data_IF_794090000598
#
_entry.id   IF_794090000598
#
_cell.length_a   1.000
_cell.length_b   1.000
_cell.length_c   1.000
_cell.angle_alpha   90.00
_cell.angle_beta   90.00
_cell.angle_gamma   90.00
#
_symmetry.space_group_name_H-M   'P 1'
#
loop_
_entity.id
_entity.type
_entity.pdbx_description
1 polymer ?
#
# COMPACT_ATOMS: atom_id res chain seq x y z
N UNK A 1 8.49 -11.97 19.91
CA UNK A 1 7.97 -11.17 19.19
C UNK A 1 6.51 -11.17 18.76
N UNK A 2 6.48 -9.42 18.45
CA UNK A 2 4.79 -9.58 18.08
C UNK A 2 4.74 -9.18 16.79
N UNK A 3 4.02 -9.83 15.61
CA UNK A 3 4.06 -9.38 14.36
C UNK A 3 2.31 -8.90 14.32
N UNK A 4 2.07 -7.88 13.57
CA UNK A 4 0.38 -7.10 13.28
C UNK A 4 0.32 -7.61 11.98
N UNK A 5 -0.58 -8.35 11.79
CA UNK A 5 -1.11 -8.60 10.32
C UNK A 5 -2.39 -7.96 9.73
N UNK A 6 -2.77 -7.48 8.56
CA UNK A 6 -4.07 -6.96 8.32
C UNK A 6 -4.35 -7.92 7.14
N UNK A 7 -5.72 -8.08 6.87
CA UNK A 7 -6.45 -9.26 6.11
C UNK A 7 -7.40 -8.54 5.15
N UNK A 8 -7.79 -9.18 4.53
CA UNK A 8 -8.76 -8.75 3.54
C UNK A 8 -10.04 -9.37 2.72
N UNK A 9 -11.18 -9.58 3.15
CA UNK A 9 -12.22 -11.03 2.57
C UNK A 9 -12.62 -10.25 1.50
N UNK A 10 -11.79 -11.16 -0.06
CA UNK A 10 -12.50 -11.06 -1.23
C UNK A 10 -13.86 -10.97 -1.04
N UNK A 11 -14.75 -10.54 -2.11
CA UNK A 11 -16.32 -10.13 -2.27
C UNK A 11 -16.83 -10.61 -1.55
N UNK A 12 -16.55 -10.01 0.01
CA UNK A 12 -17.10 -9.52 1.29
C UNK A 12 -18.42 -8.76 0.53
N UNK A 13 -19.80 -9.00 1.20
CA UNK A 13 -21.10 -8.38 0.95
C UNK A 13 -21.26 -7.48 2.36
N UNK A 14 -22.07 -6.30 2.00
CA UNK A 14 -22.61 -5.23 3.47
C UNK A 14 -23.03 -6.68 4.16
N UNK A 15 -22.67 -6.44 5.43
CA UNK A 15 -22.85 -7.00 6.43
C UNK A 15 -21.92 -8.45 6.94
N UNK A 16 -20.85 -8.80 6.19
CA UNK A 16 -20.22 -9.45 6.19
C UNK A 16 -18.58 -9.07 7.07
N UNK A 17 -18.12 -9.54 7.40
CA UNK A 17 -16.76 -9.46 8.09
C UNK A 17 -15.56 -8.98 6.42
N UNK A 18 -15.55 -7.83 6.40
CA UNK A 18 -14.33 -7.41 5.26
C UNK A 18 -13.06 -7.59 5.75
N UNK A 19 -12.57 -8.39 6.53
CA UNK A 19 -11.05 -8.43 7.00
C UNK A 19 -11.01 -8.72 8.67
N UNK A 20 -9.59 -8.47 8.95
CA UNK A 20 -9.59 -7.92 10.39
C UNK A 20 -7.69 -7.39 10.69
N UNK A 21 -7.95 -7.45 11.91
CA UNK A 21 -6.46 -6.99 12.33
C UNK A 21 -6.29 -8.47 13.62
N UNK A 22 -5.20 -8.93 13.06
CA UNK A 22 -4.41 -10.12 13.80
C UNK A 22 -2.88 -9.62 14.33
N UNK A 23 -2.90 -10.24 15.80
CA UNK A 23 -1.42 -9.69 16.04
C UNK A 23 -1.16 -11.21 16.86
N UNK A 24 -0.02 -11.45 16.50
CA UNK A 24 0.73 -12.63 16.81
C UNK A 24 1.62 -12.95 17.10
N UNK A 25 1.61 -13.74 18.09
CA UNK A 25 3.02 -14.04 18.99
C UNK A 25 3.71 -14.88 18.87
N UNK A 26 4.91 -14.42 17.72
CA UNK A 26 5.91 -15.33 16.82
C UNK A 26 6.30 -17.09 17.98
N UNK A 27 6.98 -16.00 19.19
CA UNK A 27 7.38 -17.14 20.19
C UNK A 27 6.68 -17.92 20.80
N UNK A 28 5.48 -18.00 20.65
CA UNK A 28 4.35 -18.67 21.06
C UNK A 28 3.70 -19.48 20.06
N UNK A 29 3.68 -19.02 18.72
CA UNK A 29 2.93 -19.30 17.87
C UNK A 29 1.89 -19.78 17.75
N UNK A 30 0.95 -18.45 18.67
CA UNK A 30 -0.71 -18.11 18.98
C UNK A 30 -1.05 -16.32 18.33
N UNK A 31 -2.29 -16.80 18.13
CA UNK A 31 -3.01 -15.42 17.98
C UNK A 31 -3.17 -14.75 19.39
N UNK A 32 -3.17 -13.73 19.59
CA UNK A 32 -3.28 -13.27 20.76
C UNK A 32 -4.08 -12.45 21.14
N UNK A 33 -4.41 -11.60 19.70
CA UNK A 33 -5.54 -10.77 19.70
C UNK A 33 -5.99 -10.82 17.82
N UNK A 34 -7.66 -10.81 17.86
CA UNK A 34 -8.29 -10.67 16.76
C UNK A 34 -9.23 -9.83 17.04
N UNK A 35 -9.41 -8.74 16.08
CA UNK A 35 -10.42 -8.12 15.86
C UNK A 35 -10.87 -8.22 14.45
N UNK A 36 -12.54 -8.38 13.97
CA UNK A 36 -12.89 -8.64 12.68
C UNK A 36 -13.41 -6.99 12.12
N UNK A 37 -13.35 -6.75 11.01
CA UNK A 37 -13.89 -5.54 10.85
C UNK A 37 -14.53 -5.58 9.45
N UNK A 38 -15.57 -4.56 9.75
CA UNK A 38 -16.86 -4.85 8.99
C UNK A 38 -17.02 -2.98 8.27
N UNK A 39 -17.43 -3.02 6.62
CA UNK A 39 -17.26 -1.50 6.44
C UNK A 39 -18.74 -1.45 6.82
N UNK A 40 -19.25 -0.20 6.85
CA UNK A 40 -20.22 0.35 6.56
C UNK A 40 -20.69 0.57 5.21
N UNK A 41 -19.64 0.74 4.31
CA UNK A 41 -20.10 0.95 2.66
C UNK A 41 -19.35 -0.28 1.83
N UNK A 42 -20.20 -0.97 1.17
CA UNK A 42 -19.41 -1.59 -0.02
C UNK A 42 -19.85 -1.65 -1.19
N UNK A 43 -19.48 -1.60 -1.83
CA UNK A 43 -19.67 -1.08 -3.69
C UNK A 43 -20.12 -2.55 -4.54
N UNK A 44 -21.12 -2.58 -5.50
CA UNK A 44 -21.75 -3.80 -6.10
C UNK A 44 -20.28 -4.18 -6.84
N UNK A 45 -19.30 -4.31 -6.85
CA UNK A 45 -18.19 -4.62 -7.75
C UNK A 45 -18.12 -6.09 -7.16
N UNK A 46 -18.42 -7.01 -8.49
CA UNK A 46 -18.00 -8.19 -7.95
C UNK A 46 -17.09 -8.80 -7.20
N UNK A 47 -15.67 -8.17 -7.16
CA UNK A 47 -14.80 -8.71 -6.93
C UNK A 47 -15.08 -7.73 -5.28
N UNK A 48 -15.96 -7.15 -5.12
CA UNK A 48 -15.73 -6.49 -3.69
C UNK A 48 -14.94 -5.39 -3.33
N UNK A 49 -15.31 -4.03 -4.20
CA UNK A 49 -14.04 -3.40 -4.37
C UNK A 49 -13.45 -2.64 -2.93
N UNK A 50 -14.35 -1.98 -2.38
CA UNK A 50 -13.70 -1.71 -0.81
C UNK A 50 -13.71 -2.58 0.18
N UNK A 51 -12.98 -3.18 0.74
CA UNK A 51 -12.90 -4.35 1.94
C UNK A 51 -11.84 -4.03 2.68
N UNK A 52 -11.86 -4.72 3.47
CA UNK A 52 -10.22 -5.09 4.29
C UNK A 52 -9.50 -4.23 5.27
N UNK A 53 -8.66 -4.37 6.02
CA UNK A 53 -7.91 -4.13 6.45
C UNK A 53 -6.15 -3.92 5.55
N UNK A 54 -5.42 -2.84 5.22
CA UNK A 54 -4.53 -3.25 4.36
C UNK A 54 -3.13 -2.35 5.33
N UNK A 55 -2.83 -1.05 4.65
CA UNK A 55 -1.26 -0.82 4.98
C UNK A 55 -1.18 -0.46 6.69
N UNK A 56 -0.30 -1.11 7.96
CA UNK A 56 -0.17 -0.61 8.88
C UNK A 56 0.94 0.23 9.25
N UNK A 57 0.81 1.50 9.89
CA UNK A 57 1.98 2.19 10.26
C UNK A 57 1.78 2.16 11.95
N UNK A 58 2.98 1.51 12.31
CA UNK A 58 3.12 1.39 14.31
C UNK A 58 4.27 2.41 14.77
N UNK A 59 3.11 3.39 15.64
CA UNK A 59 3.87 4.12 16.23
C UNK A 59 4.69 3.85 17.61
N UNK A 60 5.19 5.25 18.43
CA UNK A 60 5.72 5.20 19.17
C UNK A 60 4.53 4.52 20.51
N UNK A 61 3.42 5.00 20.25
CA UNK A 61 2.48 5.28 21.43
C UNK A 61 1.11 4.77 20.47
N UNK A 62 0.61 4.50 19.33
CA UNK A 62 -0.30 4.02 18.90
C UNK A 62 -0.04 3.49 17.63
N UNK A 63 -1.23 2.79 16.91
CA UNK A 63 -0.97 2.03 16.10
C UNK A 63 -2.09 2.26 14.80
N UNK A 64 -1.48 3.08 13.66
CA UNK A 64 -2.53 3.28 12.77
C UNK A 64 -2.79 1.93 11.35
N UNK A 65 -3.82 1.92 11.00
CA UNK A 65 -4.21 0.75 10.37
C UNK A 65 -5.21 1.75 9.23
N UNK A 66 -4.70 1.53 7.88
CA UNK A 66 -5.83 1.92 6.67
C UNK A 66 -6.83 1.07 6.20
N UNK A 67 -8.04 1.16 5.71
CA UNK A 67 -8.98 0.59 4.94
C UNK A 67 -8.84 1.33 3.39
N UNK A 68 -10.01 1.03 2.84
CA UNK A 68 -10.20 1.41 1.67
C UNK A 68 -9.86 3.12 1.36
N UNK A 69 -10.72 3.64 2.22
CA UNK A 69 -10.92 5.22 2.45
C UNK A 69 -10.75 6.08 3.59
N UNK A 70 -9.65 5.20 4.32
CA UNK A 70 -9.57 6.00 5.72
C UNK A 70 -8.81 5.20 6.46
N UNK A 71 -8.74 5.81 7.88
CA UNK A 71 -7.80 5.38 8.77
C UNK A 71 -8.49 4.94 10.39
N UNK A 72 -8.13 4.04 10.81
CA UNK A 72 -7.98 3.29 12.44
C UNK A 72 -6.88 3.39 13.11
N UNK A 73 -7.50 4.39 14.14
CA UNK A 73 -6.34 4.20 15.14
C UNK A 73 -6.51 3.39 16.28
N UNK A 74 -5.80 2.83 17.04
CA UNK A 74 -5.29 1.45 18.20
C UNK A 74 -4.88 2.22 19.06
N UNK A 75 -5.16 1.72 20.44
CA UNK A 75 -4.64 1.73 21.55
C UNK A 75 -2.76 0.52 21.29
N UNK A 76 -1.60 1.25 21.26
CA UNK A 76 -0.81 0.19 20.82
C UNK A 76 -0.86 -1.24 22.02
N UNK A 77 -1.19 -1.14 23.09
CA UNK A 77 -0.85 -1.89 23.96
C UNK A 77 -2.40 -2.94 23.84
N UNK A 78 -3.39 -2.51 24.19
CA UNK A 78 -4.55 -3.24 24.10
C UNK A 78 -5.45 -3.66 22.84
N UNK A 79 -5.06 -3.01 21.36
CA UNK A 79 -5.43 -2.63 20.47
C UNK A 79 -6.70 -2.62 20.06
N UNK A 80 -7.30 -1.77 21.27
CA UNK A 80 -8.94 -0.95 20.66
C UNK A 80 -9.13 0.19 20.19
N UNK A 81 -10.04 0.20 19.20
CA UNK A 81 -10.14 1.46 18.26
C UNK A 81 -10.24 2.38 19.18
N UNK A 82 -9.09 3.48 18.86
CA UNK A 82 -9.41 4.70 19.82
C UNK A 82 -10.52 5.79 18.41
N UNK A 83 -10.26 5.72 17.73
CA UNK A 83 -11.27 6.58 16.66
C UNK A 83 -10.93 5.87 15.17
N UNK A 84 -11.68 6.65 14.52
CA UNK A 84 -12.13 6.36 12.85
C UNK A 84 -12.05 7.45 12.31
N UNK A 85 -11.27 7.60 10.97
CA UNK A 85 -11.21 8.90 9.58
C UNK A 85 -11.52 8.51 8.98
N UNK A 86 -12.30 8.70 7.93
CA UNK A 86 -12.72 8.52 6.89
C UNK A 86 -13.07 9.60 6.05
N UNK A 87 -12.50 9.40 4.28
CA UNK A 87 -12.28 10.81 3.93
C UNK A 87 -12.30 9.91 1.92
N UNK A 88 -13.82 9.81 1.69
CA UNK A 88 -13.40 9.37 -0.06
C UNK A 88 -12.95 10.69 -0.87
N UNK A 89 -12.88 12.05 -0.43
CA UNK A 89 -12.33 12.88 -1.37
C UNK A 89 -11.38 12.70 -1.88
N UNK A 90 -10.47 12.16 -0.72
CA UNK A 90 -9.18 11.98 -1.36
C UNK A 90 -8.89 10.81 -0.97
N UNK A 91 -9.39 9.52 -0.69
CA UNK A 91 -8.59 8.05 -0.77
C UNK A 91 -9.51 7.34 -1.17
N UNK A 92 -9.59 6.73 -2.12
CA UNK A 92 -9.92 5.67 -2.50
C UNK A 92 -8.98 4.51 -3.16
N UNK A 93 -9.45 3.14 -2.29
CA UNK A 93 -8.08 2.20 -2.47
C UNK A 93 -7.00 2.43 -1.95
N UNK A 94 -7.11 2.49 -0.48
CA UNK A 94 -5.49 2.89 0.09
C UNK A 94 -5.13 1.25 -0.06
N UNK A 95 -3.94 1.09 -0.35
CA UNK A 95 -3.40 -0.20 -0.20
C UNK A 95 -2.13 -0.06 0.79
N UNK A 96 -1.34 0.51 1.30
CA UNK A 96 0.16 1.08 1.86
C UNK A 96 -0.02 2.05 2.71
N UNK A 97 0.36 2.63 3.79
CA UNK A 97 0.51 3.73 4.71
C UNK A 97 2.37 3.60 5.38
N UNK A 98 2.70 4.64 5.50
CA UNK A 98 4.01 4.89 6.14
C UNK A 98 4.04 6.03 7.02
N UNK A 99 4.80 5.87 8.03
CA UNK A 99 4.83 6.89 8.66
C UNK A 99 6.40 7.73 8.42
N UNK A 100 6.32 8.96 8.46
CA UNK A 100 8.17 9.89 7.78
C UNK A 100 7.96 11.32 8.21
N UNK A 101 8.22 11.65 8.81
CA UNK A 101 8.68 13.43 9.29
C UNK A 101 7.27 13.91 9.71
N UNK A 102 7.38 12.73 10.61
CA UNK A 102 5.60 13.32 11.76
C UNK A 102 4.99 13.61 10.72
N UNK A 103 4.34 13.26 9.81
CA UNK A 103 3.09 12.37 9.02
C UNK A 103 3.36 11.51 8.54
N UNK A 104 2.06 11.02 8.19
CA UNK A 104 0.98 9.92 7.22
C UNK A 104 1.74 9.91 6.46
N UNK A 105 2.19 9.10 5.30
CA UNK A 105 1.77 9.39 3.90
C UNK A 105 1.29 7.70 3.09
N UNK A 106 -0.15 7.89 2.55
CA UNK A 106 -0.84 7.05 2.07
C UNK A 106 -0.67 6.67 0.98
N UNK A 107 -1.06 5.92 -0.04
CA UNK A 107 -1.42 5.67 -1.48
C UNK A 107 -3.01 5.85 -1.48
N UNK A 108 -3.46 6.55 -2.46
CA UNK A 108 -4.89 6.51 -3.32
C UNK A 108 -4.54 6.38 -4.20
N UNK A 109 -4.78 4.45 -4.76
CA UNK A 109 -4.70 3.86 -5.40
C UNK A 109 -5.40 4.36 -6.87
N UNK A 110 -6.83 4.20 -6.64
CA UNK A 110 -7.20 4.81 -7.81
C UNK A 110 -7.96 6.32 -8.58
N UNK A 111 -6.64 6.61 -7.66
CA UNK A 111 -6.29 8.36 -8.43
C UNK A 111 -5.34 8.46 -8.54
N UNK A 112 -4.27 6.77 -8.77
CA UNK A 112 -2.68 6.95 -8.85
C UNK A 112 -1.67 8.38 -8.13
N UNK A 113 -2.36 8.28 -6.89
CA UNK A 113 -1.97 9.62 -5.58
C UNK A 113 -1.59 9.07 -4.85
N UNK A 114 -0.57 9.82 -4.00
CA UNK A 114 -0.17 10.31 -2.48
C UNK A 114 -0.53 10.98 -1.80
N UNK A 115 -1.26 11.16 -0.59
CA UNK A 115 -1.63 11.74 -0.12
C UNK A 115 -0.23 11.85 1.55
N UNK A 116 -0.64 13.02 1.79
CA UNK A 116 0.45 13.36 3.26
C UNK A 116 -0.70 13.80 4.39
N UNK A 117 -0.73 13.41 5.19
CA UNK A 117 -1.77 13.78 6.49
C UNK A 117 -1.12 14.19 7.77
N UNK A 118 -0.67 14.90 9.13
CA UNK A 118 -0.74 14.85 10.19
C UNK A 118 -1.23 13.75 10.92
N UNK A 119 -0.41 13.75 11.91
CA UNK A 119 -0.97 12.79 13.10
C UNK A 119 -2.77 13.02 13.64
N UNK A 120 -3.28 13.87 13.61
CA UNK A 120 -4.53 14.28 13.53
C UNK A 120 -5.43 13.79 12.24
N UNK A 121 -4.95 13.75 11.29
CA UNK A 121 -5.74 13.03 9.81
C UNK A 121 -5.94 14.50 8.96
N UNK A 122 -5.23 15.63 8.84
CA UNK A 122 -5.69 16.61 8.70
C UNK A 122 -4.82 15.80 7.60
N UNK A 123 -5.24 16.49 6.19
CA UNK A 123 -4.95 16.51 4.69
C UNK A 123 -3.65 17.94 4.71
N UNK A 124 -2.59 17.45 4.10
CA UNK A 124 -1.51 18.33 3.94
C UNK A 124 -0.90 18.71 2.38
N UNK A 125 -1.52 17.27 2.05
CA UNK A 125 -0.83 17.61 0.52
C UNK A 125 -1.52 16.09 -0.23
N UNK A 126 -2.02 16.67 -1.54
CA UNK A 126 -2.13 15.44 -2.25
C UNK A 126 -2.06 16.02 -3.88
N UNK A 127 -0.71 14.72 -3.87
CA UNK A 127 -0.39 14.69 -4.94
C UNK A 127 -0.95 13.49 -5.99
N UNK A 128 -0.93 14.00 -7.36
CA UNK A 128 -1.07 12.33 -8.59
C UNK A 128 0.37 12.41 -8.94
N UNK A 129 0.22 11.21 -9.08
CA UNK A 129 1.42 10.93 -9.44
C UNK A 129 0.94 10.62 -11.57
N UNK A 130 2.28 11.23 -12.66
CA UNK A 130 2.03 10.87 -13.75
C UNK A 130 3.02 10.33 -14.11
N UNK A 131 3.08 9.72 -15.49
CA UNK A 131 3.49 8.73 -15.93
C UNK A 131 2.78 8.64 -17.64
N UNK A 132 4.05 7.83 -18.43
CA UNK A 132 3.23 6.65 -19.58
C UNK A 132 3.30 5.50 -19.35
N UNK A 133 2.02 4.97 -19.31
CA UNK A 133 1.90 3.30 -19.69
C UNK A 133 2.44 2.95 -21.12
N UNK A 134 3.36 2.07 -20.80
CA UNK A 134 3.68 1.19 -22.10
C UNK A 134 3.16 0.04 -22.19
N UNK A 135 3.52 -1.11 -22.93
CA UNK A 135 3.07 -2.11 -23.63
C UNK A 135 3.33 -2.91 -22.35
N UNK A 136 4.32 -3.22 -21.71
CA UNK A 136 4.33 -4.02 -20.69
C UNK A 136 4.92 -3.71 -19.24
N UNK A 137 5.32 -2.12 -19.36
CA UNK A 137 5.24 -1.13 -17.90
C UNK A 137 5.25 -0.42 -17.75
N UNK A 138 4.60 0.61 -16.76
CA UNK A 138 4.76 1.97 -16.76
C UNK A 138 6.21 2.72 -16.09
N UNK A 139 5.93 4.41 -16.83
CA UNK A 139 7.13 5.06 -16.64
C UNK A 139 6.74 6.07 -15.67
N UNK A 140 7.22 6.16 -14.39
CA UNK A 140 6.47 7.46 -13.62
C UNK A 140 7.22 8.91 -13.98
N UNK A 141 7.01 9.71 -14.71
CA UNK A 141 7.53 10.97 -15.01
C UNK A 141 7.40 12.05 -14.19
N UNK A 142 6.93 12.27 -13.15
CA UNK A 142 6.99 13.38 -12.37
C UNK A 142 5.18 13.04 -11.28
N UNK A 143 5.05 14.25 -11.15
CA UNK A 143 3.74 14.45 -9.67
C UNK A 143 3.38 15.93 -9.67
N UNK A 144 1.76 15.67 -9.85
CA UNK A 144 1.28 17.37 -9.68
C UNK A 144 0.85 17.58 -8.38
N UNK A 145 0.76 18.01 -7.45
CA UNK A 145 -0.05 19.14 -6.85
C UNK A 145 -1.86 19.03 -6.99
N UNK A 146 -2.84 18.52 -6.51
CA UNK A 146 -4.18 18.69 -7.04
C UNK A 146 -4.91 19.20 -5.59
N UNK A 147 -6.03 18.91 -6.48
CA UNK A 147 -6.93 18.75 -5.15
C UNK A 147 -8.38 17.78 -5.61
N UNK A 148 -9.24 17.89 -4.26
CA UNK A 148 -10.54 16.93 -4.83
C UNK A 148 -11.21 16.92 -6.06
N UNK A 149 -11.23 17.90 -6.66
CA UNK A 149 -11.64 18.70 -7.18
C UNK A 149 -11.46 18.32 -8.89
N UNK A 150 -10.16 18.30 -8.82
CA UNK A 150 -9.05 18.10 -10.30
C UNK A 150 -8.37 16.84 -10.55
N UNK A 151 -8.77 15.75 -9.30
CA UNK A 151 -8.71 14.19 -9.23
C UNK A 151 -8.93 13.60 -10.24
N UNK A 152 -7.99 12.85 -10.84
CA UNK A 152 -9.05 11.62 -11.85
C UNK A 152 -9.15 10.40 -10.80
N UNK A 153 -9.73 9.81 -11.81
CA UNK A 153 -9.97 8.44 -11.55
C UNK A 153 -9.62 7.12 -12.60
N UNK A 154 -8.73 7.25 -13.06
CA UNK A 154 -7.91 7.07 -14.32
C UNK A 154 -7.27 5.29 -14.10
N UNK A 155 -6.88 5.27 -12.47
CA UNK A 155 -5.81 4.28 -12.15
C UNK A 155 -4.69 3.56 -13.34
N UNK A 156 -4.65 4.38 -13.53
CA UNK A 156 -3.61 3.33 -14.81
C UNK A 156 -1.94 3.13 -14.55
N UNK A 157 -1.73 3.82 -12.99
CA UNK A 157 -0.06 3.49 -12.55
C UNK A 157 -0.47 2.11 -11.44
N UNK A 158 -1.62 1.89 -10.80
CA UNK A 158 -2.21 1.67 -9.90
C UNK A 158 -1.39 1.80 -8.59
N UNK A 159 -0.86 3.00 -8.85
CA UNK A 159 -0.12 3.11 -7.27
C UNK A 159 -0.16 2.44 -5.88
N UNK A 160 0.38 1.52 -5.21
CA UNK A 160 -0.01 0.32 -4.14
C UNK A 160 1.01 0.47 -3.51
N UNK A 161 2.05 0.99 -3.12
CA UNK A 161 3.45 0.71 -3.01
C UNK A 161 3.71 1.86 -2.24
N UNK A 162 4.27 2.05 -0.72
CA UNK A 162 5.47 3.47 -0.38
C UNK A 162 5.82 2.61 0.87
N UNK A 163 7.16 3.30 0.55
CA UNK A 163 7.64 3.05 2.13
C UNK A 163 9.45 4.08 2.12
N UNK A 164 9.75 3.71 3.37
CA UNK A 164 10.83 4.65 3.58
C UNK A 164 12.26 3.89 3.23
N UNK A 165 12.90 4.35 3.00
CA UNK A 165 14.76 4.06 3.01
C UNK A 165 15.48 4.62 3.02
N UNK A 166 16.40 4.85 3.84
CA UNK A 166 17.42 5.93 4.13
C UNK A 166 17.33 7.41 4.27
N UNK A 167 15.71 7.72 4.77
CA UNK A 167 15.10 9.06 4.71
C UNK A 167 14.23 9.41 3.40
N UNK A 168 14.03 8.67 2.60
CA UNK A 168 13.60 8.62 1.31
C UNK A 168 12.00 8.34 1.02
N UNK A 169 11.19 8.58 0.58
CA UNK A 169 10.06 7.95 0.30
C UNK A 169 10.08 7.42 -0.97
N UNK A 170 9.90 6.19 -1.33
CA UNK A 170 9.82 5.26 -1.90
C UNK A 170 8.79 4.91 -3.02
N UNK A 171 7.91 4.89 -4.16
CA UNK A 171 6.43 4.52 -4.45
C UNK A 171 6.92 3.80 -5.53
N UNK A 172 5.94 2.75 -5.48
CA UNK A 172 5.48 1.55 -7.08
C UNK A 172 4.34 1.37 -6.64
N UNK A 173 4.29 1.04 -8.28
CA UNK A 173 2.44 0.43 -8.56
C UNK A 173 2.28 -0.97 -9.50
N UNK A 174 1.43 -1.08 -9.79
CA UNK A 174 1.71 -2.55 -11.09
C UNK A 174 2.03 -1.90 -11.79
N UNK A 175 3.30 -3.42 -11.99
CA UNK A 175 4.26 -3.18 -13.02
C UNK A 175 5.19 -2.36 -13.40
N UNK A 176 5.26 -0.99 -12.11
CA UNK A 176 5.59 -0.11 -12.47
C UNK A 176 7.27 0.08 -11.44
N UNK A 177 8.22 0.41 -12.13
CA UNK A 177 9.66 0.62 -11.36
C UNK A 177 9.16 1.11 -10.23
N UNK A 178 10.54 0.78 -9.39
CA UNK A 178 10.45 1.66 -8.16
C UNK A 178 11.41 3.33 -8.00
N UNK A 179 10.10 4.08 -7.52
CA UNK A 179 10.70 5.94 -7.52
C UNK A 179 11.03 5.61 -6.81
N UNK A 180 12.12 7.00 -6.32
CA UNK A 180 12.17 7.89 -5.34
C UNK A 180 11.18 9.19 -5.55
N UNK A 181 10.07 9.40 -4.93
CA UNK A 181 8.94 9.96 -5.06
C UNK A 181 9.46 11.86 -5.03
N UNK A 182 10.41 12.22 -4.42
CA UNK A 182 10.69 13.19 -4.28
C UNK A 182 11.43 13.66 -5.84
N UNK A 183 11.92 13.11 -6.05
CA UNK A 183 13.04 13.56 -8.10
C UNK A 183 12.17 13.13 -8.63
N UNK A 184 11.30 11.75 -8.61
CA UNK A 184 10.66 11.00 -9.60
C UNK A 184 11.82 10.06 -10.38
N UNK A 185 13.40 9.89 -10.03
CA UNK A 185 14.25 9.06 -10.56
C UNK A 185 13.77 7.19 -9.88
N UNK A 186 13.90 6.55 -10.73
CA UNK A 186 14.25 5.57 -10.84
C UNK A 186 15.17 4.97 -10.19
N UNK A 187 14.86 3.47 -8.98
CA UNK A 187 15.58 3.47 -8.21
C UNK A 187 16.08 1.74 -8.27
N UNK A 188 14.91 1.14 -9.14
CA UNK A 188 15.51 -0.29 -9.00
C UNK A 188 14.16 -0.68 -9.94
N UNK A 189 14.19 -1.30 -11.00
CA UNK A 189 13.57 -1.68 -12.36
C UNK A 189 12.67 -2.96 -11.71
N UNK A 190 11.37 -3.00 -12.76
CA UNK A 190 10.33 -4.54 -12.53
C UNK A 190 11.06 -5.50 -12.62
N UNK A 191 11.15 -6.27 -11.80
CA UNK A 191 12.18 -7.57 -11.76
C UNK A 191 11.27 -8.60 -13.00
N UNK A 192 12.20 -8.65 -13.65
CA UNK A 192 11.91 -9.57 -15.18
C UNK A 192 12.15 -11.35 -14.58
N UNK A 193 11.04 -11.91 -14.71
CA UNK A 193 11.60 -13.25 -14.55
C UNK A 193 11.25 -13.92 -15.90
N UNK A 194 12.36 -15.04 -16.04
CA UNK A 194 11.85 -15.82 -17.31
C UNK A 194 11.23 -16.93 -16.86
N UNK A 195 10.17 -18.05 -17.54
CA UNK A 195 10.13 -19.45 -17.28
C UNK A 195 11.02 -20.15 -17.64
N UNK A 196 11.02 -21.35 -17.36
CA UNK A 196 11.69 -22.44 -18.10
C UNK A 196 11.86 -22.86 -19.63
N UNK A 197 10.55 -22.16 -20.36
CA UNK A 197 10.50 -22.20 -21.74
C UNK A 197 11.10 -20.88 -22.64
N UNK A 198 12.05 -19.74 -21.62
CA UNK A 198 12.50 -18.45 -22.07
C UNK A 198 11.19 -17.24 -22.10
N UNK A 199 10.19 -17.16 -22.23
CA UNK A 199 9.55 -16.64 -22.46
C UNK A 199 9.88 -15.56 -21.17
N UNK A 200 9.49 -14.30 -21.46
CA UNK A 200 9.41 -13.18 -20.54
C UNK A 200 8.81 -12.73 -20.19
N UNK A 201 8.56 -13.41 -18.57
CA UNK A 201 7.47 -12.79 -17.77
C UNK A 201 7.38 -11.85 -17.14
N UNK A 202 6.11 -10.71 -17.24
CA UNK A 202 6.60 -9.77 -16.28
C UNK A 202 5.95 -9.96 -15.21
N UNK A 203 6.25 -9.63 -14.34
CA UNK A 203 5.17 -10.03 -12.68
C UNK A 203 4.21 -8.68 -12.55
N UNK A 204 3.38 -9.02 -12.26
CA UNK A 204 2.49 -7.78 -11.88
C UNK A 204 3.01 -7.66 -10.05
N UNK A 205 3.80 -6.62 -9.69
CA UNK A 205 4.30 -6.75 -8.49
C UNK A 205 3.81 -5.68 -7.65
N UNK A 206 3.71 -6.21 -6.00
CA UNK A 206 2.81 -5.28 -5.22
C UNK A 206 4.02 -5.10 -4.18
N UNK A 207 3.93 -4.03 -3.66
CA UNK A 207 4.58 -3.63 -2.25
C UNK A 207 6.29 -4.19 -2.41
N UNK A 208 7.15 -3.35 -3.27
CA UNK A 208 8.11 -3.28 -2.97
C UNK A 208 8.91 -2.63 -1.68
N UNK A 209 10.00 -3.44 -1.32
CA UNK A 209 10.88 -2.79 -0.20
C UNK A 209 12.54 -3.33 -0.21
N UNK A 210 13.22 -2.16 0.09
CA UNK A 210 14.68 -2.22 -0.26
C UNK A 210 15.21 -1.98 0.54
N UNK A 211 16.23 -3.14 0.91
CA UNK A 211 17.09 -2.84 1.98
C UNK A 211 18.42 -2.82 1.21
N UNK A 212 19.27 -2.34 1.96
CA UNK A 212 21.13 -2.60 1.76
C UNK A 212 21.60 -2.77 0.42
N UNK A 213 21.61 -4.12 0.57
CA UNK A 213 21.97 -5.27 -0.33
C UNK A 213 20.78 -6.14 -1.25
N UNK A 214 19.80 -6.34 -0.71
CA UNK A 214 18.75 -6.53 -1.41
C UNK A 214 17.32 -5.63 -1.71
N UNK A 215 16.32 -5.99 -2.45
CA UNK A 215 15.03 -5.72 -2.92
C UNK A 215 13.53 -7.05 -2.75
N UNK A 216 13.46 -6.45 -2.33
CA UNK A 216 11.92 -7.66 -1.96
C UNK A 216 10.51 -6.89 -2.47
N UNK A 217 9.97 -7.60 -3.30
CA UNK A 217 9.18 -7.75 -4.01
C UNK A 217 7.68 -9.04 -4.30
N UNK A 218 6.87 -8.75 -3.94
CA UNK A 218 5.82 -9.71 -3.61
C UNK A 218 4.82 -9.86 -5.49
N UNK A 219 5.26 -11.03 -5.79
CA UNK A 219 4.97 -11.44 -7.29
C UNK A 219 3.91 -12.03 -7.23
N UNK A 220 2.71 -11.20 -7.39
CA UNK A 220 1.24 -11.33 -7.01
C UNK A 220 0.85 -12.07 -7.88
N UNK A 221 1.18 -11.79 -9.27
CA UNK A 221 1.10 -13.17 -10.36
C UNK A 221 1.81 -14.24 -10.07
N UNK A 222 2.33 -14.65 -9.20
CA UNK A 222 3.20 -16.12 -8.92
C UNK A 222 2.89 -16.81 -7.99
N UNK A 223 2.60 -15.91 -6.78
CA UNK A 223 1.98 -16.26 -5.55
C UNK A 223 3.18 -16.05 -4.52
N UNK A 224 4.30 -15.89 -4.99
CA UNK A 224 5.56 -15.81 -4.55
C UNK A 224 6.31 -14.34 -4.11
N UNK A 225 7.49 -14.54 -3.07
CA UNK A 225 8.15 -13.40 -2.90
C UNK A 225 9.41 -13.45 -4.19
N UNK A 226 9.86 -12.37 -4.69
CA UNK A 226 11.15 -11.87 -5.24
C UNK A 226 11.85 -11.36 -4.26
N UNK A 227 12.89 -11.67 -4.94
CA UNK A 227 14.32 -11.22 -3.46
C UNK A 227 15.60 -10.88 -4.75
N UNK A 228 15.99 -9.30 -5.07
CA UNK A 228 16.30 -9.58 -5.87
C UNK A 228 17.77 -8.59 -5.42
N UNK A 229 18.96 -9.29 -5.49
CA UNK A 229 20.57 -8.50 -4.96
C UNK A 229 20.81 -7.20 -5.46
N UNK A 230 20.86 -6.20 -5.31
CA UNK A 230 21.13 -5.23 -5.84
C UNK A 230 22.27 -4.65 -6.36
N UNK A 231 22.43 -5.06 -7.76
CA UNK A 231 23.29 -4.83 -8.88
C UNK A 231 23.30 -6.17 -9.69
N UNK A 232 22.65 -7.38 -9.18
CA UNK A 232 22.72 -8.46 -9.99
C UNK A 232 21.45 -8.83 -10.46
N UNK A 233 20.96 -9.10 -11.60
CA UNK A 233 19.51 -10.03 -11.75
C UNK A 233 19.67 -11.53 -11.06
N UNK A 234 19.26 -11.95 -10.50
CA UNK A 234 19.04 -13.64 -10.33
C UNK A 234 18.19 -14.05 -10.86
#
# INVERSE_FOLDING_TARGET
VKIICSTVVRAAKQGDVHGGLYVIDIDLGEVIHYAPYEMDFVNDNERGGERGLRGICVLPDRIIVSDSAGFIELDKNTYEIKRTFQDREYFKSIHEIVFHDDHIWATSTAYDAIVKLDLDFNIKKFWEVTGERRQDYSVLTGKKEITPDTKTEDDNYHINSIFVNDGRILISGLVTPLYDFETMTEVCQVPEFRDEFSQQLKSFSHNFYKFDEFTVSNLTSFGSLGILENGNDL
#
